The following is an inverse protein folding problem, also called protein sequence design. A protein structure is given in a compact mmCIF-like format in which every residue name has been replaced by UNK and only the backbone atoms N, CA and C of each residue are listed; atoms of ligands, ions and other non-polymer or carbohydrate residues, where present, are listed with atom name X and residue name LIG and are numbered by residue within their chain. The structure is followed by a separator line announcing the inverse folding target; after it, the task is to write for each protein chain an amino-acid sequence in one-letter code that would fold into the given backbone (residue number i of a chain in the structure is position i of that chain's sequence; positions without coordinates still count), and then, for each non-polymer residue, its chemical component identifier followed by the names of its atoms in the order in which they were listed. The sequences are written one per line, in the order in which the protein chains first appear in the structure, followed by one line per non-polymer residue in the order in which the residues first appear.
data_IF_912313009408
#
_entry.id   IF_912313009408
#
_cell.length_a   1.000
_cell.length_b   1.000
_cell.length_c   1.000
_cell.angle_alpha   90.00
_cell.angle_beta   90.00
_cell.angle_gamma   90.00
#
_symmetry.space_group_name_H-M   'P 1'
#
loop_
_entity.id
_entity.type
_entity.pdbx_description
1 polymer ?
#
# COMPACT_ATOMS: atom_id res chain seq x y z
N UNK A 1 -8.85 -12.55 8.91
CA UNK A 1 -9.24 -11.04 9.64
C UNK A 1 -9.75 -10.77 7.60
N UNK A 2 -11.00 -10.23 7.84
CA UNK A 2 -11.58 -9.70 6.37
C UNK A 2 -11.38 -7.88 6.49
N UNK A 3 -11.21 -7.46 5.50
CA UNK A 3 -11.23 -6.12 5.63
C UNK A 3 -11.92 -5.83 4.49
N UNK A 4 -13.13 -5.00 4.53
CA UNK A 4 -13.82 -4.46 3.71
C UNK A 4 -13.16 -3.00 3.13
N UNK A 5 -13.01 -2.40 2.16
CA UNK A 5 -12.56 -1.19 1.88
C UNK A 5 -13.45 -0.27 0.54
N UNK A 6 -13.84 0.68 0.59
CA UNK A 6 -14.60 1.68 0.06
C UNK A 6 -13.64 2.63 -0.35
N UNK A 7 -13.63 2.87 -1.69
CA UNK A 7 -12.37 4.52 -2.18
C UNK A 7 -13.56 5.18 -3.02
N UNK A 8 -13.09 6.50 -3.28
CA UNK A 8 -14.13 7.39 -4.14
C UNK A 8 -12.71 7.76 -5.06
N UNK A 9 -11.36 7.06 -5.37
CA UNK A 9 -10.16 7.05 -6.20
C UNK A 9 -9.50 6.09 -6.49
N UNK A 10 -9.76 5.51 -7.64
CA UNK A 10 -8.72 3.86 -8.42
C UNK A 10 -7.37 4.50 -7.54
N UNK A 11 -7.04 2.98 -7.39
CA UNK A 11 -5.56 2.86 -6.78
C UNK A 11 -4.67 1.38 -6.48
N UNK A 12 -4.36 1.14 -5.50
CA UNK A 12 -3.64 -0.10 -4.93
C UNK A 12 -2.87 0.11 -3.62
N UNK A 13 -3.97 -0.55 -2.75
CA UNK A 13 -3.55 -0.66 -1.11
C UNK A 13 -2.79 -2.04 -1.05
N UNK A 14 -1.79 -1.37 0.10
CA UNK A 14 -0.43 -2.43 0.07
C UNK A 14 -0.70 -2.60 1.90
N UNK A 15 -0.59 -3.68 2.43
CA UNK A 15 -0.25 -4.08 3.95
C UNK A 15 1.35 -3.82 3.69
N UNK A 16 2.07 -3.17 4.66
CA UNK A 16 3.45 -3.47 5.01
C UNK A 16 3.64 -5.08 5.99
N UNK A 17 4.58 -5.65 5.40
CA UNK A 17 4.74 -7.02 6.47
C UNK A 17 3.88 -8.07 6.38
N UNK A 18 2.78 -7.90 5.57
CA UNK A 18 2.41 -9.03 4.89
C UNK A 18 2.54 -9.41 3.05
N UNK A 19 3.10 -8.55 2.22
CA UNK A 19 3.73 -8.60 1.31
C UNK A 19 2.03 -8.40 0.57
N UNK A 20 1.32 -8.24 0.90
CA UNK A 20 -0.18 -7.78 0.15
C UNK A 20 -0.60 -6.59 -0.48
N UNK A 21 -0.59 -6.56 -1.60
CA UNK A 21 -1.30 -5.73 -2.66
C UNK A 21 -2.47 -6.42 -3.41
N UNK A 22 -3.41 -5.02 -3.42
CA UNK A 22 -4.90 -5.00 -3.96
C UNK A 22 -5.24 -3.94 -4.52
N UNK A 23 -5.92 -4.04 -5.82
CA UNK A 23 -6.42 -2.79 -6.54
C UNK A 23 -7.89 -2.74 -6.12
N UNK A 24 -7.33 -1.19 -6.05
CA UNK A 24 -9.15 -1.59 -5.22
C UNK A 24 -9.68 0.35 -6.15
N UNK A 25 -10.88 0.00 -6.24
CA UNK A 25 -11.67 0.98 -7.59
C UNK A 25 -12.78 1.54 -7.31
N UNK A 26 -12.93 3.01 -7.27
CA UNK A 26 -14.16 3.49 -7.16
C UNK A 26 -15.48 3.09 -7.14
N UNK A 27 -15.95 3.58 -6.03
CA UNK A 27 -17.16 2.71 -6.56
C UNK A 27 -17.95 1.30 -6.01
N UNK A 28 -16.44 0.22 -5.94
CA UNK A 28 -16.71 -0.80 -5.12
C UNK A 28 -16.40 -1.39 -4.24
N UNK A 29 -16.74 -2.38 -3.58
CA UNK A 29 -16.02 -2.82 -2.44
C UNK A 29 -15.34 -3.63 -2.45
N UNK A 30 -13.95 -3.44 -2.08
CA UNK A 30 -12.90 -4.60 -2.26
C UNK A 30 -13.04 -5.58 -1.05
N UNK A 31 -12.48 -6.53 -0.77
CA UNK A 31 -12.91 -7.60 0.42
C UNK A 31 -11.06 -8.24 0.33
N UNK A 32 -10.30 -7.47 1.29
CA UNK A 32 -8.78 -8.35 1.51
C UNK A 32 -8.99 -9.32 2.81
N UNK A 33 -8.74 -10.65 2.29
CA UNK A 33 -8.65 -11.35 3.57
C UNK A 33 -7.06 -11.86 3.64
N UNK A 34 -6.74 -11.43 5.08
CA UNK A 34 -5.21 -11.95 5.36
C UNK A 34 -5.59 -12.61 6.75
N UNK A 35 -4.10 -13.74 7.09
CA UNK A 35 -4.29 -14.17 8.40
C UNK A 35 -3.09 -13.34 9.28
N UNK A 36 -3.32 -12.51 10.36
CA UNK A 36 -2.28 -12.32 11.46
C UNK A 36 -1.34 -13.03 11.80
N UNK A 37 -0.23 -13.17 11.43
CA UNK A 37 0.39 -14.08 11.98
C UNK A 37 2.28 -13.35 12.01
N UNK A 38 2.32 -12.49 12.02
CA UNK A 38 3.36 -11.53 12.47
C UNK A 38 2.50 -10.57 13.57
N UNK A 39 3.61 -10.82 15.18
CA UNK A 39 3.49 -9.37 15.92
C UNK A 39 3.89 -8.24 15.48
N UNK A 40 3.40 -7.18 15.68
CA UNK A 40 3.94 -6.36 15.35
C UNK A 40 2.77 -5.08 14.77
N UNK A 41 3.58 -3.79 14.16
CA UNK A 41 2.92 -2.50 14.36
C UNK A 41 3.10 -2.31 12.90
N UNK A 42 1.85 -2.59 11.97
CA UNK A 42 2.37 -2.44 10.12
C UNK A 42 1.28 -1.83 9.58
N UNK A 43 2.22 -0.47 8.89
CA UNK A 43 1.31 0.70 8.34
C UNK A 43 0.91 -0.01 6.97
N UNK A 44 -0.96 0.49 6.39
CA UNK A 44 -1.29 0.28 5.11
C UNK A 44 -1.60 1.52 4.44
N UNK A 45 -1.09 1.53 3.23
CA UNK A 45 -1.07 2.59 2.47
C UNK A 45 -1.88 2.37 1.13
N UNK A 46 -1.92 3.78 0.74
CA UNK A 46 -2.85 3.76 -0.58
C UNK A 46 -2.27 4.18 -1.53
N UNK A 47 -1.71 3.88 -2.68
CA UNK A 47 -1.02 4.61 -4.19
C UNK A 47 -2.57 4.85 -4.66
N UNK A 48 -2.58 6.07 -5.21
CA UNK A 48 -3.77 6.46 -6.26
C UNK A 48 -3.13 6.06 -7.19
N UNK A 49 -4.05 5.80 -8.18
CA UNK A 49 -3.13 5.55 -9.28
C UNK A 49 -4.05 6.76 -10.34
N UNK A 50 -3.08 7.75 -10.69
CA UNK A 50 -3.06 9.18 -11.34
C UNK A 50 -3.31 8.63 -12.64
N UNK A 51 -3.70 8.95 -13.79
CA UNK A 51 -3.96 8.71 -14.98
C UNK A 51 -2.54 9.25 -15.79
N UNK A 52 -1.87 9.45 -15.14
CA UNK A 52 -0.47 10.53 -16.31
C UNK A 52 0.20 9.55 -16.34
N UNK A 53 0.88 8.27 -15.26
CA UNK A 53 1.66 7.54 -15.47
C UNK A 53 1.85 6.00 -15.55
N UNK A 54 2.00 5.61 -16.44
CA UNK A 54 2.18 3.98 -16.65
C UNK A 54 3.48 4.17 -16.83
N UNK A 55 4.15 3.35 -15.77
CA UNK A 55 5.79 2.52 -15.61
C UNK A 55 5.68 2.72 -14.05
N UNK A 56 6.02 1.37 -13.18
CA UNK A 56 6.37 0.35 -13.66
C UNK A 56 7.11 -0.61 -12.59
N UNK A 57 6.78 -2.09 -12.24
CA UNK A 57 6.78 -2.45 -11.07
C UNK A 57 7.95 -2.17 -10.41
N UNK A 58 8.15 -1.69 -9.28
CA UNK A 58 9.25 -1.52 -7.88
C UNK A 58 9.38 -2.24 -7.27
N UNK A 59 10.47 -3.48 -8.05
CA UNK A 59 11.30 -4.07 -7.15
C UNK A 59 12.76 -3.67 -6.74
N UNK A 60 11.72 -3.32 -5.07
CA UNK A 60 13.40 -2.99 -4.40
C UNK A 60 14.10 -3.87 -4.02
N UNK A 61 15.13 -3.62 -4.41
CA UNK A 61 16.21 -4.65 -4.18
C UNK A 61 17.27 -3.60 -4.37
N UNK A 62 17.65 -3.07 -2.48
CA UNK A 62 18.68 -2.22 -2.21
C UNK A 62 19.57 -2.52 -2.24
N UNK A 63 20.49 -1.93 -3.23
CA UNK A 63 22.00 -1.29 -2.93
C UNK A 63 22.53 -0.15 -3.62
N UNK A 64 23.30 0.63 -2.60
CA UNK A 64 24.69 1.77 -2.72
C UNK A 64 23.66 3.24 -3.67
N UNK A 65 24.09 3.72 -2.28
CA UNK A 65 24.60 5.23 -2.10
C UNK A 65 24.53 6.33 -3.44
N UNK A 66 24.04 7.35 -2.57
CA UNK A 66 24.01 8.42 -2.83
C UNK A 66 23.50 9.70 -4.09
N UNK A 67 22.20 10.58 -3.01
CA UNK A 67 21.80 11.79 -3.45
C UNK A 67 21.44 11.63 -4.86
N UNK A 68 20.27 11.86 -4.61
CA UNK A 68 19.15 12.85 -5.66
C UNK A 68 18.10 12.98 -4.97
N UNK A 69 18.13 14.38 -4.49
CA UNK A 69 16.29 14.85 -3.74
C UNK A 69 15.62 15.10 -5.45
N UNK A 70 15.22 14.26 -5.93
CA UNK A 70 14.14 14.13 -6.79
C UNK A 70 12.43 15.12 -6.54
N UNK A 71 12.36 15.98 -6.20
CA UNK A 71 10.81 16.70 -5.88
C UNK A 71 10.31 16.28 -7.19
N UNK A 72 9.95 15.01 -6.99
CA UNK A 72 9.13 14.36 -8.35
C UNK A 72 7.63 14.71 -7.76
N UNK A 73 6.30 14.59 -8.29
CA UNK A 73 5.26 14.63 -7.11
C UNK A 73 5.16 13.24 -7.23
N UNK A 74 5.78 12.61 -6.26
CA UNK A 74 5.52 11.04 -6.39
C UNK A 74 3.90 11.16 -6.32
N UNK A 75 3.68 10.23 -6.19
CA UNK A 75 2.22 9.37 -6.43
C UNK A 75 2.04 9.73 -4.39
N UNK A 76 1.60 9.99 -3.99
CA UNK A 76 1.94 10.27 -2.84
C UNK A 76 1.40 9.02 -1.61
N UNK A 77 1.86 7.84 -1.41
CA UNK A 77 1.48 6.64 -0.85
C UNK A 77 0.91 7.28 0.88
N UNK A 78 -0.36 7.55 0.57
CA UNK A 78 -1.07 7.78 1.69
C UNK A 78 -0.89 6.57 3.09
N UNK A 79 -0.41 7.02 3.62
CA UNK A 79 -1.17 6.00 5.04
C UNK A 79 -2.22 6.10 5.69
N UNK A 80 -3.05 5.16 5.46
CA UNK A 80 -4.60 5.13 5.86
C UNK A 80 -4.28 5.39 7.76
N UNK A 81 -3.42 3.94 7.96
CA UNK A 81 -3.33 3.69 9.37
C UNK A 81 -2.64 2.53 9.46
N UNK A 82 -2.61 1.95 10.71
CA UNK A 82 -1.79 0.72 11.36
C UNK A 82 -3.01 -0.22 11.50
N UNK A 83 -1.94 -1.11 11.05
CA UNK A 83 -2.73 -2.69 12.06
C UNK A 83 -1.82 -3.18 13.02
N UNK A 84 -2.12 -2.79 14.07
CA UNK A 84 -1.59 -3.41 15.32
C UNK A 84 -1.66 -4.86 15.89
N UNK A 85 -1.25 -6.28 15.76
CA UNK A 85 -1.11 -7.18 15.60
C UNK A 85 -0.30 -7.60 17.11
N UNK A 86 -1.23 -7.94 18.61
CA UNK A 86 -0.95 -7.99 19.16
C UNK A 86 -0.54 -9.77 19.45
N UNK A 87 0.88 -10.12 20.54
CA UNK A 87 1.58 -11.28 20.74
C UNK A 87 -0.28 -12.07 21.24
N UNK A 88 -0.14 -13.41 21.01
CA UNK A 88 -1.03 -14.31 21.53
C UNK A 88 -0.91 -14.93 23.08
#
# INVERSE_FOLDING_TARGET
MTLHITTDEDGTLHIHGYDLESIIKTGQTSEIQFKANATGKFAFEMHVDSEDHKQGEHQHNHDTADKGVSHEFENADIILGFLEVLPK
#
